data_IF_112969173216
#
_entry.id   IF_112969173216
#
_cell.length_a   1.000
_cell.length_b   1.000
_cell.length_c   1.000
_cell.angle_alpha   90.00
_cell.angle_beta   90.00
_cell.angle_gamma   90.00
#
_symmetry.space_group_name_H-M   'P 1'
#
loop_
_entity.id
_entity.type
_entity.pdbx_description
1 polymer ?
#
# COMPACT_ATOMS: atom_id res chain seq x y z
N UNK A 1 7.10 4.37 1.71
CA UNK A 1 7.09 3.00 2.87
C UNK A 1 7.83 3.37 4.41
N UNK A 2 6.96 2.42 5.10
CA UNK A 2 7.17 2.77 6.37
C UNK A 2 6.00 2.47 7.62
N UNK A 3 6.14 2.25 8.52
CA UNK A 3 4.58 1.87 9.70
C UNK A 3 4.80 3.92 10.33
N UNK A 4 5.35 4.34 10.35
CA UNK A 4 5.89 5.95 10.71
C UNK A 4 6.59 6.45 10.24
N UNK A 5 6.63 7.80 10.23
CA UNK A 5 7.10 9.12 9.34
C UNK A 5 6.84 9.70 9.50
N UNK A 6 7.41 11.07 10.21
CA UNK A 6 6.78 12.23 10.96
C UNK A 6 6.68 13.24 9.36
N UNK A 7 5.92 13.48 8.65
CA UNK A 7 6.21 14.14 7.22
C UNK A 7 4.69 14.67 6.59
N UNK A 8 4.88 15.35 6.12
CA UNK A 8 3.48 15.72 5.26
C UNK A 8 3.07 14.46 4.25
N UNK A 9 2.16 14.64 3.76
CA UNK A 9 1.72 13.95 2.17
C UNK A 9 2.57 14.65 1.08
N UNK A 10 3.59 13.19 0.40
CA UNK A 10 4.48 13.41 -0.39
C UNK A 10 5.41 14.57 0.02
N UNK A 11 5.64 14.13 1.61
CA UNK A 11 7.05 15.50 1.93
C UNK A 11 6.63 16.60 1.31
N UNK A 12 5.45 17.09 0.99
CA UNK A 12 5.67 18.74 1.02
C UNK A 12 5.88 19.42 1.75
N UNK A 13 6.27 21.05 2.27
CA UNK A 13 6.49 21.82 2.48
C UNK A 13 5.36 22.04 3.44
N UNK A 14 4.34 22.00 2.87
CA UNK A 14 2.75 22.59 3.65
C UNK A 14 2.01 21.28 2.95
N UNK A 15 0.51 21.65 3.76
CA UNK A 15 -1.14 20.89 3.16
C UNK A 15 -1.21 19.97 4.31
N UNK A 16 -1.89 18.67 4.08
CA UNK A 16 -2.23 17.91 5.02
C UNK A 16 -0.54 16.60 5.59
N UNK A 17 -1.09 16.71 6.86
CA UNK A 17 0.20 15.50 7.34
C UNK A 17 -0.38 14.43 6.74
N UNK A 18 0.24 13.11 6.73
CA UNK A 18 0.66 11.72 6.33
C UNK A 18 -0.03 10.77 7.41
N UNK A 19 -0.51 10.23 6.95
CA UNK A 19 -1.14 9.16 8.20
C UNK A 19 0.06 8.57 8.52
N UNK A 20 0.89 8.05 8.06
CA UNK A 20 2.23 7.66 8.55
C UNK A 20 3.05 8.85 9.85
N UNK A 21 2.41 9.67 10.03
CA UNK A 21 2.61 11.57 10.72
C UNK A 21 2.33 10.76 11.85
N UNK A 22 1.61 10.00 11.76
CA UNK A 22 0.96 9.34 13.42
C UNK A 22 0.85 7.65 13.38
N UNK A 23 1.55 7.14 13.24
CA UNK A 23 1.16 5.12 12.70
C UNK A 23 0.03 4.84 12.56
N UNK A 24 -0.90 5.71 11.64
CA UNK A 24 -2.35 5.22 11.38
C UNK A 24 -1.75 4.68 9.84
N UNK A 25 -1.14 4.09 9.45
CA UNK A 25 -0.98 4.15 7.81
C UNK A 25 0.83 2.80 7.42
N UNK A 26 0.25 1.85 7.13
CA UNK A 26 1.45 0.81 6.82
C UNK A 26 1.56 0.60 5.24
N UNK A 27 2.68 0.39 4.99
CA UNK A 27 3.21 0.55 3.64
C UNK A 27 3.73 -0.68 3.27
N UNK A 28 3.16 -1.75 2.63
CA UNK A 28 3.33 -3.31 2.24
C UNK A 28 4.32 -3.85 0.84
N UNK A 29 6.09 -3.60 0.76
CA UNK A 29 6.38 -4.29 -0.54
C UNK A 29 5.87 -5.66 -0.93
N UNK A 30 5.56 -6.04 -0.17
CA UNK A 30 5.51 -7.99 -0.30
C UNK A 30 5.27 -8.84 0.86
N UNK A 31 5.33 -10.12 0.43
CA UNK A 31 4.97 -11.27 1.56
C UNK A 31 5.92 -12.29 1.39
N UNK A 32 5.97 -12.62 2.39
CA UNK A 32 6.88 -14.08 2.34
C UNK A 32 6.09 -15.60 2.83
N UNK A 33 6.15 -16.30 2.49
CA UNK A 33 4.65 -17.31 2.72
C UNK A 33 5.86 -18.61 3.66
N UNK A 34 5.30 -19.34 4.26
CA UNK A 34 5.96 -20.38 5.33
C UNK A 34 7.01 -21.25 4.61
N UNK A 35 7.01 -21.19 3.39
CA UNK A 35 7.87 -22.06 2.78
C UNK A 35 8.87 -21.11 1.77
N UNK A 36 9.12 -20.13 2.06
CA UNK A 36 10.00 -19.17 1.89
C UNK A 36 9.59 -18.32 0.59
N UNK A 37 8.71 -18.78 -0.40
CA UNK A 37 7.94 -18.34 -1.45
C UNK A 37 7.70 -16.53 -1.17
N UNK A 38 8.86 -16.01 -1.85
CA UNK A 38 8.66 -14.18 -1.97
C UNK A 38 7.70 -13.56 -2.86
N UNK A 39 6.53 -12.91 -2.57
CA UNK A 39 5.72 -12.58 -3.64
C UNK A 39 5.82 -10.56 -3.48
N UNK A 40 6.56 -10.56 -4.28
CA UNK A 40 7.26 -8.80 -4.09
C UNK A 40 6.54 -7.79 -5.02
N UNK A 41 5.20 -7.06 -4.20
CA UNK A 41 4.73 -6.05 -5.26
C UNK A 41 5.37 -5.57 -6.47
N UNK A 42 6.88 -4.99 -6.31
CA UNK A 42 7.03 -4.34 -7.66
C UNK A 42 7.62 -5.55 -8.68
N UNK A 43 7.06 -6.62 -8.50
CA UNK A 43 7.72 -7.54 -9.33
C UNK A 43 6.31 -8.54 -9.70
N UNK A 44 5.42 -8.48 -9.21
CA UNK A 44 4.44 -9.20 -9.75
C UNK A 44 3.42 -8.76 -9.25
N UNK A 45 2.70 -7.54 -9.38
CA UNK A 45 1.54 -6.98 -9.02
C UNK A 45 1.10 -6.38 -10.27
N UNK A 46 -0.25 -6.69 -10.74
CA UNK A 46 -0.91 -6.83 -11.96
C UNK A 46 -0.56 -8.14 -13.31
N UNK A 47 0.26 -8.75 -12.83
CA UNK A 47 0.21 -10.13 -13.81
C UNK A 47 -0.40 -11.06 -13.39
N UNK A 48 -1.02 -12.14 -14.25
CA UNK A 48 -1.96 -13.06 -14.47
C UNK A 48 -0.92 -14.32 -14.14
N UNK A 49 -0.99 -13.96 -12.71
CA UNK A 49 -0.05 -15.62 -12.15
C UNK A 49 -0.85 -15.25 -10.65
N UNK A 50 -0.37 -16.49 -9.66
CA UNK A 50 -0.95 -16.44 -8.83
C UNK A 50 -0.78 -15.60 -7.86
N UNK A 51 0.34 -15.41 -7.84
CA UNK A 51 1.25 -14.17 -7.40
C UNK A 51 1.03 -12.83 -7.34
N UNK A 52 0.20 -12.13 -8.70
CA UNK A 52 -0.35 -11.17 -9.21
C UNK A 52 -1.54 -10.81 -8.82
N UNK A 53 -2.23 -12.02 -8.79
CA UNK A 53 -3.94 -12.96 -8.28
C UNK A 53 -3.60 -12.39 -7.19
N UNK A 54 -2.96 -13.26 -5.87
CA UNK A 54 -2.80 -12.78 -4.86
C UNK A 54 -2.85 -11.29 -4.43
N UNK A 55 -1.87 -10.69 -4.75
CA UNK A 55 -1.55 -9.33 -4.49
C UNK A 55 -2.72 -8.59 -5.15
N UNK A 56 -3.57 -8.52 -6.04
CA UNK A 56 -4.46 -8.12 -6.12
C UNK A 56 -5.96 -8.66 -5.44
N UNK A 57 -5.63 -9.33 -4.69
CA UNK A 57 -6.86 -9.98 -3.43
C UNK A 57 -6.30 -9.41 -2.16
N UNK A 58 -5.32 -9.45 -2.06
CA UNK A 58 -5.31 -8.36 -0.72
C UNK A 58 -5.38 -7.21 -1.17
N UNK A 59 -5.13 -6.39 -1.82
CA UNK A 59 -5.73 -5.21 -2.29
C UNK A 59 -7.10 -5.05 -1.89
N UNK A 60 -7.76 -5.80 -2.89
CA UNK A 60 -9.30 -5.93 -2.87
C UNK A 60 -10.10 -5.76 -1.59
N UNK A 61 -9.74 -7.32 -0.94
CA UNK A 61 -9.65 -7.16 0.30
C UNK A 61 -9.45 -6.15 1.52
N UNK A 62 -8.29 -5.05 1.03
CA UNK A 62 -7.48 -4.21 2.34
C UNK A 62 -8.49 -3.12 1.89
N UNK A 63 -9.80 -2.91 0.39
CA UNK A 63 -10.32 -1.47 0.63
C UNK A 63 -11.93 -1.70 1.46
N UNK A 64 -11.73 -2.84 1.87
CA UNK A 64 -12.82 -3.24 2.49
C UNK A 64 -12.96 -3.10 4.18
N UNK A 65 -11.53 -3.01 4.52
CA UNK A 65 -10.90 -3.08 5.63
C UNK A 65 -10.53 -1.90 6.53
N UNK A 66 -9.67 -0.68 5.03
CA UNK A 66 -8.99 0.25 5.36
C UNK A 66 -9.95 1.68 4.70
N UNK A 67 -9.83 2.68 5.25
CA UNK A 67 -10.32 4.04 5.07
C UNK A 67 -9.29 4.18 3.08
N UNK A 68 -8.80 4.57 2.83
CA UNK A 68 -7.24 4.23 1.74
C UNK A 68 -6.69 3.38 1.72
N UNK A 69 -6.63 2.84 0.67
CA UNK A 69 -5.81 1.75 -0.19
C UNK A 69 -5.17 2.08 -1.53
N UNK A 70 -4.08 2.50 -1.42
CA UNK A 70 -3.35 2.71 -2.91
C UNK A 70 -2.76 1.38 -3.14
N UNK A 71 -2.74 1.41 -4.63
CA UNK A 71 -1.31 0.24 -4.90
C UNK A 71 -0.90 0.55 -6.54
N UNK A 72 0.34 0.17 -7.08
CA UNK A 72 0.64 0.19 -7.81
C UNK A 72 0.12 0.66 -9.53
N UNK A 73 -1.56 0.66 -9.38
CA UNK A 73 -2.48 1.55 -10.46
C UNK A 73 -2.91 2.81 -9.79
N UNK A 74 -3.07 3.11 -8.99
CA UNK A 74 -2.89 4.64 -8.55
C UNK A 74 -2.27 5.47 -9.53
N UNK A 75 -0.79 5.70 -9.32
CA UNK A 75 0.45 5.59 -9.45
C UNK A 75 1.95 5.77 -9.67
N UNK A 76 2.74 6.10 -9.67
CA UNK A 76 4.40 5.63 -9.83
C UNK A 76 4.47 5.73 -8.58
N UNK A 77 4.38 6.59 -7.44
CA UNK A 77 4.62 6.75 -6.34
C UNK A 77 3.97 5.49 -5.58
N UNK A 78 3.58 4.41 -6.28
CA UNK A 78 2.97 3.37 -5.11
C UNK A 78 3.23 2.25 -5.63
N UNK A 79 4.04 2.34 -6.95
CA UNK A 79 4.58 1.19 -8.02
C UNK A 79 5.53 -0.24 -7.27
N UNK A 80 5.68 0.17 -6.19
CA UNK A 80 6.26 -0.72 -5.16
C UNK A 80 5.87 -1.47 -4.12
N UNK A 81 4.48 -1.15 -3.73
CA UNK A 81 3.88 -1.58 -2.41
C UNK A 81 2.59 -0.67 -2.41
N UNK A 82 2.23 -1.72 -1.93
CA UNK A 82 0.47 -1.51 -1.11
C UNK A 82 0.58 -0.56 -0.37
N UNK A 83 -0.47 0.87 -0.05
CA UNK A 83 -0.42 1.96 1.34
C UNK A 83 -2.06 1.69 1.71
N UNK A 84 -1.89 1.37 2.83
CA UNK A 84 -2.91 1.37 3.59
C UNK A 84 -3.52 2.53 4.80
N UNK A 85 -4.19 2.55 4.99
CA UNK A 85 -4.64 3.74 6.01
C UNK A 85 -6.24 3.68 6.60
N UNK A 86 -6.11 4.16 7.70
CA UNK A 86 -7.54 4.62 8.09
C UNK A 86 -7.97 6.48 8.10
N UNK A 87 -7.04 7.06 7.56
CA UNK A 87 -7.24 8.26 7.21
C UNK A 87 -9.02 8.57 6.74
N UNK A 88 -9.40 10.07 6.80
CA UNK A 88 -10.60 10.65 6.50
C UNK A 88 -11.26 10.37 5.45
N UNK A 89 -10.55 10.02 4.15
CA UNK A 89 -10.50 10.31 2.32
C UNK A 89 -10.79 8.21 2.51
N UNK A 90 -12.11 8.20 1.62
CA UNK A 90 -12.62 6.95 1.02
C UNK A 90 -11.96 6.83 -0.40
N UNK A 91 -10.59 5.70 -0.55
CA UNK A 91 -9.96 5.76 -1.96
C UNK A 91 -9.64 4.10 -2.04
N UNK A 92 -10.20 3.46 -3.27
CA UNK A 92 -9.48 2.44 -3.40
C UNK A 92 -8.62 2.02 -5.08
N UNK A 93 -7.70 2.31 -4.94
CA UNK A 93 -7.13 2.11 -6.33
C UNK A 93 -5.61 1.29 -6.62
#
# INVERSE_FOLDING_TARGET
>A
MGSYSCRRVNSAKEGRWSQHATGDAVDISGFRLADGTKIMVKDEFGKDTSKGRFLKEVRDKGCDLFSTTLSPDYNKLHADHLHFDMGFSSICS
#
